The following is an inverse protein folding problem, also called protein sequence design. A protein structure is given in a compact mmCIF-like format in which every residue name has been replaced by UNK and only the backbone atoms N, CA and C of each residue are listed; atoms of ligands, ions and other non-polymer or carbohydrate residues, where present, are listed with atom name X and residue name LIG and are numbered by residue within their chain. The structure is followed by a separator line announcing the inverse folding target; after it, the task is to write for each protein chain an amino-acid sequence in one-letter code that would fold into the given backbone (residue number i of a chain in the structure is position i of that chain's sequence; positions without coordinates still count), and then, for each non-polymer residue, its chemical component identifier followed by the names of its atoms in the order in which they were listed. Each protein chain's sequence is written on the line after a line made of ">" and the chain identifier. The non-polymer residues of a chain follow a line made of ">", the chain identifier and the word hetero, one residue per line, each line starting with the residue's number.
data_IF_316132435750
#
_entry.id   IF_316132435750
#
_cell.length_a   1.000
_cell.length_b   1.000
_cell.length_c   1.000
_cell.angle_alpha   90.00
_cell.angle_beta   90.00
_cell.angle_gamma   90.00
#
_symmetry.space_group_name_H-M   'P 1'
#
loop_
_entity.id
_entity.type
_entity.pdbx_description
1 polymer ?
#
# COMPACT_ATOMS: atom_id res chain seq x y z
N UNK A 1 -14.48 -14.48 -0.10
CA UNK A 1 -13.12 -14.28 -0.36
C UNK A 1 -12.49 -14.07 0.90
N UNK A 2 -11.28 -15.09 1.23
CA UNK A 2 -10.33 -15.30 1.95
C UNK A 2 -9.08 -14.75 2.08
N UNK A 3 -9.40 -14.38 3.35
CA UNK A 3 -8.23 -13.22 3.90
C UNK A 3 -7.28 -14.68 4.19
N UNK A 4 -5.90 -13.88 3.25
CA UNK A 4 -4.99 -14.94 3.37
C UNK A 4 -3.58 -14.24 4.71
N UNK A 5 -2.87 -14.93 5.34
CA UNK A 5 -1.65 -14.07 5.84
C UNK A 5 -1.38 -13.05 5.60
N UNK A 6 -1.50 -12.73 4.25
CA UNK A 6 -0.93 -11.38 3.61
C UNK A 6 -2.13 -10.38 3.86
N UNK A 7 -3.40 -10.23 4.25
CA UNK A 7 -4.10 -9.56 3.72
C UNK A 7 -4.51 -9.22 4.95
N UNK A 8 -4.47 -7.56 4.75
CA UNK A 8 -5.57 -6.82 6.41
C UNK A 8 -6.69 -6.04 5.10
N UNK A 9 -7.39 -6.06 6.20
CA UNK A 9 -8.52 -5.37 6.26
C UNK A 9 -8.40 -4.04 6.72
N UNK A 10 -7.92 -2.67 5.75
CA UNK A 10 -8.20 -1.30 6.01
C UNK A 10 -9.18 -0.42 5.97
N UNK A 11 -9.15 0.27 6.41
CA UNK A 11 -10.60 1.02 6.46
C UNK A 11 -9.85 2.63 5.84
N UNK A 12 -10.65 3.34 4.82
CA UNK A 12 -10.27 4.52 3.83
C UNK A 12 -10.97 5.32 4.59
N UNK A 13 -10.13 6.29 5.45
CA UNK A 13 -10.44 7.88 5.70
C UNK A 13 -11.40 8.49 5.21
N UNK A 14 -11.59 9.94 5.47
CA UNK A 14 -12.89 10.25 5.47
C UNK A 14 -12.05 10.92 4.15
N UNK A 15 -10.66 11.03 3.82
CA UNK A 15 -10.44 12.11 2.79
C UNK A 15 -9.75 10.97 1.91
N UNK A 16 -10.42 9.53 1.99
CA UNK A 16 -10.14 9.21 0.66
C UNK A 16 -8.51 8.68 0.90
N UNK A 17 -7.75 8.24 2.06
CA UNK A 17 -6.26 7.54 2.07
C UNK A 17 -6.75 6.37 2.62
N UNK A 18 -6.10 5.67 2.77
CA UNK A 18 -5.69 4.10 3.50
C UNK A 18 -4.19 3.93 3.67
N UNK A 19 -4.19 4.02 5.39
CA UNK A 19 -2.90 3.25 6.20
C UNK A 19 -2.31 2.23 5.56
N UNK A 20 -0.81 2.43 5.36
CA UNK A 20 -0.27 1.13 4.76
C UNK A 20 0.31 0.34 6.06
N UNK A 21 -0.70 -0.91 6.43
CA UNK A 21 -0.38 -1.34 7.58
C UNK A 21 1.25 -1.89 8.24
N UNK A 22 1.62 -1.64 9.73
CA UNK A 22 3.31 -1.72 9.87
C UNK A 22 4.35 -2.54 9.14
N UNK A 23 3.61 -3.45 9.45
CA UNK A 23 4.29 -5.64 8.32
C UNK A 23 4.74 -4.81 7.01
N UNK A 24 4.04 -4.26 6.49
CA UNK A 24 3.95 -4.10 4.56
C UNK A 24 4.77 -3.25 4.56
N UNK A 25 5.02 -1.82 5.32
CA UNK A 25 5.79 -1.11 5.04
C UNK A 25 7.71 -1.41 5.65
N UNK A 26 7.57 -2.05 6.50
CA UNK A 26 8.84 -2.83 7.15
C UNK A 26 9.10 -3.75 6.01
N UNK A 27 8.59 -4.43 5.75
CA UNK A 27 8.83 -5.66 4.34
C UNK A 27 9.53 -5.23 2.90
N UNK A 28 8.50 -3.91 2.65
CA UNK A 28 8.83 -3.17 1.32
C UNK A 28 9.64 -2.40 1.56
N UNK A 29 10.23 -1.95 2.56
CA UNK A 29 11.46 -0.67 3.31
C UNK A 29 10.66 0.36 2.74
N UNK A 30 9.58 1.03 3.09
CA UNK A 30 8.90 2.19 2.46
C UNK A 30 8.93 3.07 3.84
N UNK A 31 10.03 4.18 3.72
CA UNK A 31 9.88 5.09 4.87
C UNK A 31 8.87 6.59 4.88
N UNK A 32 8.95 7.22 5.85
CA UNK A 32 8.29 8.62 5.76
C UNK A 32 9.64 9.46 4.52
N UNK A 33 8.15 10.17 3.98
CA UNK A 33 9.39 11.10 2.10
C UNK A 33 9.79 10.12 1.02
N UNK A 34 9.09 8.44 0.94
CA UNK A 34 9.86 7.86 0.47
C UNK A 34 8.50 8.18 -0.92
N UNK A 35 8.76 7.69 -1.76
CA UNK A 35 7.83 8.21 -2.90
C UNK A 35 7.30 6.50 -3.32
N UNK A 36 6.04 6.29 -3.26
CA UNK A 36 5.12 5.29 -4.47
C UNK A 36 4.57 5.08 -5.16
N UNK A 37 4.71 4.69 -6.48
CA UNK A 37 3.96 4.52 -7.44
C UNK A 37 2.40 4.32 -7.24
N UNK A 38 1.44 4.74 -7.74
CA UNK A 38 -0.09 3.33 -7.81
C UNK A 38 -0.19 3.68 -8.94
N UNK A 39 -0.95 2.58 -9.50
CA UNK A 39 -1.25 1.88 -10.68
C UNK A 39 -2.35 1.35 -10.76
N UNK A 40 -3.42 1.21 -11.55
CA UNK A 40 -4.55 0.33 -11.48
C UNK A 40 -4.37 -0.89 -12.97
N UNK A 41 -4.67 -2.07 -12.35
CA UNK A 41 -4.84 -3.09 -12.80
C UNK A 41 -5.95 -4.02 -12.70
N UNK A 42 -6.96 -3.66 -14.20
CA UNK A 42 -8.47 -4.33 -13.96
C UNK A 42 -9.40 -3.64 -12.70
N UNK A 43 -9.74 -4.24 -11.96
CA UNK A 43 -9.90 -3.92 -10.33
C UNK A 43 -9.25 -3.88 -9.65
N UNK A 44 -7.88 -3.70 -9.85
CA UNK A 44 -6.76 -3.94 -8.36
C UNK A 44 -5.92 -2.71 -8.25
N UNK A 45 -6.18 -1.76 -7.85
CA UNK A 45 -5.14 -1.16 -7.20
C UNK A 45 -3.48 -1.78 -6.56
N UNK A 46 -2.52 -1.31 -7.28
CA UNK A 46 -0.89 -2.10 -7.19
C UNK A 46 -0.36 -0.81 -6.75
N UNK A 47 0.32 -0.93 -5.80
CA UNK A 47 1.09 0.03 -4.81
C UNK A 47 2.51 -0.85 -4.92
N UNK A 48 4.15 0.33 -5.82
CA UNK A 48 5.28 -0.19 -6.01
C UNK A 48 6.01 1.13 -5.16
N UNK A 49 6.99 0.93 -4.22
CA UNK A 49 7.84 1.59 -3.96
C UNK A 49 8.87 1.84 -5.07
N UNK A 50 9.60 3.65 -5.62
CA UNK A 50 10.33 4.25 -6.71
C UNK A 50 11.08 4.64 -5.98
N UNK A 51 12.60 4.33 -6.50
CA UNK A 51 13.03 5.45 -6.41
C UNK A 51 13.08 6.59 -7.57
N UNK A 52 13.02 7.83 -6.72
CA UNK A 52 13.13 9.23 -7.85
C UNK A 52 14.66 9.79 -7.80
N UNK A 53 15.60 9.38 -8.64
CA UNK A 53 16.56 10.34 -8.66
C UNK A 53 16.42 11.52 -9.16
#
# INVERSE_FOLDING_TARGET
>A
MMLTENDELVKITAVGTISIPKQFRKYLGIQKGDYVKVSLQGDSLILKRVNIS
#
